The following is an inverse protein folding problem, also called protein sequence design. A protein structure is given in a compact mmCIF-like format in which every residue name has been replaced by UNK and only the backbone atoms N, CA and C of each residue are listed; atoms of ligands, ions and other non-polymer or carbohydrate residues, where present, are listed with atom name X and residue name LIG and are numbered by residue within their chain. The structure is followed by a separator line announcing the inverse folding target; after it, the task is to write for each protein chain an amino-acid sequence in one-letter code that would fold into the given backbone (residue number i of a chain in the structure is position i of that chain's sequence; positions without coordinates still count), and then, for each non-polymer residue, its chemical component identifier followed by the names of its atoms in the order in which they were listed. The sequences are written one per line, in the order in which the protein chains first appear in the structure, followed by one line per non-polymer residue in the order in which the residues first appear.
data_IF_076026470135
#
_entry.id   IF_076026470135
#
_cell.length_a   1.000
_cell.length_b   1.000
_cell.length_c   1.000
_cell.angle_alpha   90.00
_cell.angle_beta   90.00
_cell.angle_gamma   90.00
#
_symmetry.space_group_name_H-M   'P 1'
#
loop_
_entity.id
_entity.type
_entity.pdbx_description
1 polymer ?
#
# COMPACT_ATOMS: atom_id res chain seq x y z
N UNK A 1 -46.34 -0.72 7.08
CA UNK A 1 -45.06 -1.85 8.38
C UNK A 1 -43.98 -1.59 7.07
N UNK A 2 -42.96 -0.57 8.38
CA UNK A 2 -41.58 -0.45 7.44
C UNK A 2 -40.89 -1.46 7.57
N UNK A 3 -39.95 -2.57 7.11
CA UNK A 3 -39.39 -3.52 7.06
C UNK A 3 -38.01 -3.19 7.26
N UNK A 4 -37.54 -2.91 8.32
CA UNK A 4 -35.64 -3.07 8.24
C UNK A 4 -35.50 -3.89 8.18
N UNK A 5 -34.67 -4.24 6.77
CA UNK A 5 -34.08 -4.90 6.76
C UNK A 5 -32.73 -4.91 6.93
N UNK A 6 -32.24 -5.54 8.23
CA UNK A 6 -30.79 -5.70 8.84
C UNK A 6 -29.79 -6.41 7.86
N UNK A 7 -28.63 -5.66 7.15
CA UNK A 7 -28.18 -6.48 6.28
C UNK A 7 -26.96 -6.57 7.00
N UNK A 8 -27.12 -8.39 7.53
CA UNK A 8 -25.57 -8.55 7.89
C UNK A 8 -24.40 -8.20 6.85
N UNK A 9 -23.53 -7.38 7.57
CA UNK A 9 -22.33 -6.49 7.23
C UNK A 9 -21.14 -8.10 7.51
N UNK A 10 -21.38 -8.72 5.95
CA UNK A 10 -20.20 -10.13 5.74
C UNK A 10 -18.85 -9.34 5.49
N UNK A 11 -17.86 -9.25 6.56
CA UNK A 11 -16.59 -8.32 6.82
C UNK A 11 -15.91 -9.31 5.20
N UNK A 12 -16.05 -8.31 4.16
CA UNK A 12 -15.06 -8.71 3.33
C UNK A 12 -13.99 -7.92 3.28
N UNK A 13 -12.61 -8.90 3.76
CA UNK A 13 -11.26 -8.59 3.45
C UNK A 13 -10.68 -7.59 2.69
N UNK A 14 -10.25 -6.52 2.89
CA UNK A 14 -10.04 -5.43 1.90
C UNK A 14 -8.04 -6.18 1.61
N UNK A 15 -8.25 -6.00 0.26
CA UNK A 15 -7.54 -6.22 -0.79
C UNK A 15 -5.54 -6.02 -0.21
N UNK A 16 -5.59 -4.85 0.47
CA UNK A 16 -4.40 -3.63 0.18
C UNK A 16 -3.92 -4.08 1.59
N UNK A 17 -4.44 -4.64 2.36
CA UNK A 17 -3.61 -4.37 3.99
C UNK A 17 -1.93 -5.12 4.07
N UNK A 18 -1.54 -6.29 3.41
CA UNK A 18 0.28 -6.73 3.35
C UNK A 18 0.75 -5.89 2.66
N UNK A 19 0.10 -5.57 1.22
CA UNK A 19 1.49 -4.91 0.53
C UNK A 19 1.59 -3.82 0.98
N UNK A 20 1.35 -2.84 1.72
CA UNK A 20 1.38 -1.82 2.12
C UNK A 20 2.26 -1.57 3.70
N UNK A 21 1.94 -2.44 4.19
CA UNK A 21 2.51 -3.29 5.28
C UNK A 21 4.56 -3.21 4.61
N UNK A 22 4.15 -3.84 3.52
CA UNK A 22 5.58 -4.06 2.89
C UNK A 22 6.28 -3.36 2.03
N UNK A 23 6.13 -2.00 1.98
CA UNK A 23 5.46 -0.92 1.45
C UNK A 23 6.98 -0.16 2.55
N UNK A 24 6.07 0.02 3.85
CA UNK A 24 6.29 0.69 4.76
C UNK A 24 7.85 0.24 5.33
N UNK A 25 8.06 -1.08 5.02
CA UNK A 25 8.85 -1.93 5.70
C UNK A 25 9.89 -1.45 5.54
N UNK A 26 9.81 -1.46 3.73
CA UNK A 26 10.98 -1.63 2.69
C UNK A 26 11.46 -0.01 2.84
N UNK A 27 9.99 1.25 3.22
CA UNK A 27 10.80 2.19 3.02
C UNK A 27 11.47 2.54 4.25
N UNK A 28 11.80 2.43 5.64
CA UNK A 28 12.23 2.21 6.72
C UNK A 28 13.35 1.58 7.00
N UNK A 29 13.84 0.23 6.25
CA UNK A 29 14.66 -0.54 5.86
C UNK A 29 15.64 0.54 4.70
N UNK A 30 14.88 1.03 3.63
CA UNK A 30 15.67 2.44 2.68
C UNK A 30 16.42 3.20 3.36
N UNK A 31 15.80 4.11 4.23
CA UNK A 31 16.53 5.03 4.72
C UNK A 31 17.21 4.77 5.93
N UNK A 32 17.11 3.71 6.69
CA UNK A 32 18.34 3.49 7.47
C UNK A 32 19.58 2.89 6.46
N UNK A 33 19.41 1.84 5.39
CA UNK A 33 20.67 1.47 4.54
C UNK A 33 21.07 3.04 3.64
N UNK A 34 20.29 4.08 4.02
CA UNK A 34 20.64 5.31 2.62
C UNK A 34 21.71 5.90 4.21
N UNK A 35 21.49 6.07 5.34
CA UNK A 35 22.19 6.80 6.61
C UNK A 35 23.33 6.42 6.44
N UNK A 36 23.53 4.68 6.67
CA UNK A 36 24.61 4.09 7.08
C UNK A 36 25.84 4.37 5.38
N UNK A 37 24.82 3.82 4.44
CA UNK A 37 25.60 4.39 3.02
C UNK A 37 26.11 6.11 2.79
N UNK A 38 25.83 6.97 3.29
CA UNK A 38 26.31 7.89 3.35
C UNK A 38 27.32 8.07 4.05
N UNK A 39 27.50 7.69 5.59
CA UNK A 39 28.85 7.72 6.56
C UNK A 39 29.60 6.87 6.25
N UNK A 40 29.05 5.33 5.50
CA UNK A 40 30.40 4.77 4.93
C UNK A 40 31.01 5.24 3.30
N UNK A 41 30.44 6.15 2.67
CA UNK A 41 30.57 6.59 1.91
C UNK A 41 31.78 7.95 2.33
N UNK A 42 31.13 8.95 3.06
CA UNK A 42 32.03 9.66 3.85
C UNK A 42 33.35 9.15 4.53
N UNK A 43 33.61 7.98 4.86
CA UNK A 43 34.89 6.98 5.41
C UNK A 43 35.25 6.82 3.71
N UNK A 44 34.89 6.44 2.59
CA UNK A 44 35.62 5.80 2.30
C UNK A 44 35.82 4.14 2.05
N UNK A 45 34.73 3.26 2.98
CA UNK A 45 34.16 2.31 3.43
C UNK A 45 33.95 1.70 2.28
N UNK A 46 34.20 0.14 1.98
CA UNK A 46 34.24 -0.92 0.81
C UNK A 46 32.92 -1.38 0.38
N UNK A 47 32.26 -0.89 2.02
CA UNK A 47 30.68 -1.49 2.28
C UNK A 47 30.12 -0.27 1.42
N UNK A 48 30.43 0.77 1.34
CA UNK A 48 29.47 1.67 0.60
C UNK A 48 28.49 1.19 -0.38
N UNK A 49 29.07 1.17 -1.36
CA UNK A 49 29.09 0.46 -2.74
C UNK A 49 27.60 -0.29 -2.69
N UNK A 50 27.64 -1.58 -1.50
CA UNK A 50 26.66 -2.28 -1.21
C UNK A 50 25.24 -1.85 -0.71
N UNK A 51 25.83 -0.91 0.34
CA UNK A 51 24.58 -0.20 1.21
C UNK A 51 23.96 1.04 0.45
N UNK A 52 24.54 1.47 -0.87
CA UNK A 52 24.18 2.35 -2.00
C UNK A 52 23.14 1.77 -2.69
N UNK A 53 23.39 0.66 -3.33
CA UNK A 53 22.82 -0.50 -4.07
C UNK A 53 21.53 -0.75 -3.53
N UNK A 54 21.72 -1.40 -2.01
CA UNK A 54 20.16 -1.46 -1.04
C UNK A 54 19.45 -0.87 -0.48
N UNK A 55 19.79 0.44 -0.27
CA UNK A 55 19.05 1.06 -0.95
C UNK A 55 18.56 1.75 -1.54
N UNK A 56 18.77 1.89 -2.91
CA UNK A 56 18.26 1.72 -3.68
C UNK A 56 17.24 1.18 -4.25
N UNK A 57 17.87 -0.22 -4.35
CA UNK A 57 16.51 -1.19 -4.50
C UNK A 57 15.47 -1.04 -3.49
N UNK A 58 15.60 -0.87 -1.72
CA UNK A 58 14.25 -0.86 -1.03
C UNK A 58 13.79 0.36 -1.86
N UNK A 59 14.13 1.40 -2.01
CA UNK A 59 13.45 2.23 -2.41
C UNK A 59 12.76 2.06 -3.62
N UNK A 60 13.04 1.50 -4.62
CA UNK A 60 12.60 1.28 -5.87
C UNK A 60 11.23 0.16 -5.76
N UNK A 61 11.52 -1.04 -4.52
CA UNK A 61 10.31 -1.65 -4.23
C UNK A 61 9.70 -1.43 -3.61
N UNK A 62 9.78 0.01 -2.21
CA UNK A 62 8.58 0.67 -1.77
C UNK A 62 8.22 1.34 -2.79
N UNK A 63 8.67 2.12 -3.92
CA UNK A 63 7.91 3.04 -5.03
C UNK A 63 7.16 2.08 -5.54
N UNK A 64 7.28 0.74 -5.83
CA UNK A 64 6.99 0.22 -7.06
C UNK A 64 5.32 -0.89 -5.69
N UNK A 65 5.62 -0.99 -4.67
CA UNK A 65 4.44 -1.75 -3.96
C UNK A 65 3.38 -0.56 -3.76
N UNK A 66 3.60 0.59 -3.29
CA UNK A 66 2.82 2.08 -3.00
C UNK A 66 2.33 1.71 -4.46
N UNK A 67 2.71 2.13 -5.58
CA UNK A 67 2.14 2.09 -6.82
C UNK A 67 1.62 1.11 -7.27
N UNK A 68 1.63 -0.48 -6.60
CA UNK A 68 0.31 -1.36 -6.96
C UNK A 68 -0.68 -0.94 -5.52
N UNK A 69 0.02 -0.69 -4.63
CA UNK A 69 -1.45 -0.59 -3.53
C UNK A 69 -2.74 0.91 -4.16
N UNK A 70 -1.84 1.84 -4.63
CA UNK A 70 -2.75 3.03 -5.21
C UNK A 70 -3.63 2.92 -6.41
N UNK A 71 -3.08 1.79 -7.25
CA UNK A 71 -3.78 1.75 -8.78
C UNK A 71 -4.70 0.35 -8.30
N UNK A 72 -4.49 0.06 -7.66
CA UNK A 72 -5.41 -1.75 -7.17
C UNK A 72 -6.05 -1.12 -5.73
N UNK A 73 -6.09 -0.08 -4.86
CA UNK A 73 -6.97 0.14 -3.91
C UNK A 73 -8.18 1.09 -4.84
N UNK A 74 -9.13 0.35 -4.96
CA UNK A 74 -10.31 1.13 -4.61
C UNK A 74 -10.86 1.68 -3.39
N UNK A 75 -9.54 2.01 -2.44
CA UNK A 75 -9.99 3.09 -1.59
C UNK A 75 -9.45 4.32 -1.55
N UNK A 76 -10.76 5.14 -1.94
CA UNK A 76 -10.39 6.96 -1.68
C UNK A 76 -11.31 7.20 -0.84
N UNK A 77 -11.41 8.13 -0.10
CA UNK A 77 -12.48 8.76 0.59
C UNK A 77 -13.94 8.96 -0.70
N UNK A 78 -13.62 9.40 -1.94
CA UNK A 78 -14.41 9.89 -2.41
C UNK A 78 -15.04 8.39 -3.41
N UNK A 79 -14.55 7.21 -3.21
CA UNK A 79 -15.33 6.05 -3.67
C UNK A 79 -14.92 4.97 -2.53
N UNK A 80 -16.15 4.82 -1.82
CA UNK A 80 -16.59 4.09 -0.51
C UNK A 80 -16.43 2.44 -1.09
N UNK A 81 -17.01 2.18 -2.74
CA UNK A 81 -17.27 1.06 -3.02
C UNK A 81 -15.82 0.25 -3.34
N UNK A 82 -16.00 -1.21 -2.19
CA UNK A 82 -14.82 -1.58 -1.73
C UNK A 82 -14.65 -2.98 -2.83
N UNK A 83 -15.87 -3.35 -3.20
CA UNK A 83 -15.81 -4.58 -4.16
C UNK A 83 -17.02 -4.51 -5.78
N UNK A 84 -16.54 -5.02 -6.81
CA UNK A 84 -17.31 -5.31 -7.59
C UNK A 84 -18.68 -5.60 -7.30
N UNK A 85 -18.65 -6.36 -6.24
CA UNK A 85 -20.31 -5.94 -5.53
C UNK A 85 -20.79 -5.17 -4.50
N UNK A 86 -20.13 -4.73 -3.93
CA UNK A 86 -20.77 -3.55 -3.32
C UNK A 86 -20.86 -2.41 -4.30
N UNK A 87 -20.05 -2.45 -5.35
CA UNK A 87 -20.50 -1.13 -6.86
C UNK A 87 -21.43 -1.79 -7.36
N UNK A 88 -21.84 -2.74 -7.82
CA UNK A 88 -23.21 -3.36 -8.09
C UNK A 88 -23.99 -2.81 -7.37
N UNK A 89 -24.64 -3.33 -5.75
CA UNK A 89 -25.37 -2.93 -4.79
C UNK A 89 -25.76 -1.41 -5.15
N UNK A 90 -24.69 -0.77 -4.69
CA UNK A 90 -24.66 1.13 -5.34
C UNK A 90 -25.21 1.32 -6.16
N UNK A 91 -25.22 0.74 -7.60
CA UNK A 91 -25.76 1.15 -9.14
C UNK A 91 -27.43 0.43 -8.96
N UNK A 92 -27.55 -0.75 -8.31
CA UNK A 92 -28.94 -0.92 -8.62
C UNK A 92 -29.56 -0.21 -7.29
N UNK A 93 -29.31 0.16 -6.50
CA UNK A 93 -29.90 1.12 -5.29
C UNK A 93 -29.78 2.29 -6.06
N UNK A 94 -29.45 3.38 -6.83
CA UNK A 94 -29.25 4.69 -6.88
C UNK A 94 -29.62 4.65 -8.25
N UNK A 95 -29.02 3.34 -9.38
CA UNK A 95 -29.83 3.95 -10.59
C UNK A 95 -31.22 2.95 -11.44
N UNK A 96 -31.42 2.39 -10.26
CA UNK A 96 -32.70 1.93 -10.46
C UNK A 96 -34.00 2.58 -10.70
#
# INVERSE_FOLDING_TARGET
MMATTHVVHRHESHGNHPMSIVAFCATLAGIGCAGVWLVALASGHEASMALGVAALVLFIGAITAFRMVATHSSHGPIQPENTEIEARRYLDEYRG
#
